data_IF_077828621997
#
_entry.id   IF_077828621997
#
_cell.length_a   1.000
_cell.length_b   1.000
_cell.length_c   1.000
_cell.angle_alpha   90.00
_cell.angle_beta   90.00
_cell.angle_gamma   90.00
#
_symmetry.space_group_name_H-M   'P 1'
#
loop_
_entity.id
_entity.type
_entity.pdbx_description
1 polymer ?
#
# COMPACT_ATOMS: atom_id res chain seq x y z
N UNK A 1 -2.22 8.19 18.47
CA UNK A 1 -1.63 6.96 17.81
C UNK A 1 -2.15 6.27 16.81
N UNK A 2 -3.19 5.36 17.57
CA UNK A 2 -4.44 4.75 16.53
C UNK A 2 -5.32 5.69 15.60
N UNK A 3 -5.80 6.51 16.24
CA UNK A 3 -6.48 7.23 15.37
C UNK A 3 -6.16 8.28 14.20
N UNK A 4 -4.81 8.55 14.35
CA UNK A 4 -3.87 9.35 13.32
C UNK A 4 -3.81 7.66 12.19
N UNK A 5 -3.44 6.64 12.66
CA UNK A 5 -2.86 5.37 11.64
C UNK A 5 -4.37 5.29 10.59
N UNK A 6 -5.34 4.92 11.49
CA UNK A 6 -6.95 5.08 11.08
C UNK A 6 -7.32 6.17 9.88
N UNK A 7 -7.05 7.06 10.41
CA UNK A 7 -7.11 8.30 9.32
C UNK A 7 -6.29 7.74 7.87
N UNK A 8 -5.24 7.60 8.10
CA UNK A 8 -4.42 7.61 7.24
C UNK A 8 -4.72 6.44 6.57
N UNK A 9 -5.08 5.48 6.96
CA UNK A 9 -5.38 4.17 5.90
C UNK A 9 -6.92 4.63 5.51
N UNK A 10 -7.99 4.99 6.44
CA UNK A 10 -8.94 5.86 5.57
C UNK A 10 -9.00 6.11 4.47
N UNK A 11 -7.54 7.47 4.60
CA UNK A 11 -7.56 8.17 3.19
C UNK A 11 -7.19 7.29 1.77
N UNK A 12 -6.30 6.26 2.40
CA UNK A 12 -6.24 5.03 0.56
C UNK A 12 -7.05 3.63 0.61
N UNK A 13 -8.63 4.50 1.16
CA UNK A 13 -9.41 2.90 0.54
C UNK A 13 -9.49 3.45 -1.06
N UNK A 14 -9.99 4.39 -1.64
CA UNK A 14 -10.15 5.16 -2.77
C UNK A 14 -8.91 4.39 -3.80
N UNK A 15 -7.80 4.33 -3.71
CA UNK A 15 -6.42 3.57 -4.11
C UNK A 15 -6.39 2.37 -4.41
N UNK A 16 -7.04 1.83 -3.24
CA UNK A 16 -6.88 0.01 -3.18
C UNK A 16 -8.46 -0.76 -3.67
N UNK A 17 -9.22 -0.03 -3.88
CA UNK A 17 -10.52 -0.75 -4.23
C UNK A 17 -10.48 0.52 -6.12
N UNK A 18 -9.42 1.04 -6.40
CA UNK A 18 -9.03 1.34 -7.78
C UNK A 18 -8.24 0.07 -8.27
N UNK A 19 -7.07 -0.01 -7.19
CA UNK A 19 -6.14 -1.34 -7.41
C UNK A 19 -6.95 -2.81 -7.75
N UNK A 20 -8.22 -3.18 -6.81
CA UNK A 20 -9.09 -4.12 -6.98
C UNK A 20 -10.09 -4.09 -8.67
N UNK A 21 -10.53 -3.08 -8.17
CA UNK A 21 -11.73 -2.74 -9.62
C UNK A 21 -10.99 -3.11 -10.79
N UNK A 22 -9.89 -2.56 -11.19
CA UNK A 22 -9.07 -3.21 -12.45
C UNK A 22 -8.13 -3.84 -12.13
N UNK A 23 -8.36 -4.79 -11.33
CA UNK A 23 -7.23 -6.38 -11.50
C UNK A 23 -6.12 -6.58 -11.16
N UNK A 24 -5.34 -5.32 -11.30
CA UNK A 24 -4.54 -5.39 -10.66
C UNK A 24 -3.56 -6.15 -9.67
N UNK A 25 -4.64 -6.50 -8.52
CA UNK A 25 -4.54 -6.84 -7.09
C UNK A 25 -5.95 -7.93 -6.72
N UNK A 26 -5.98 -9.20 -6.36
CA UNK A 26 -7.51 -9.77 -5.83
C UNK A 26 -7.43 -9.70 -4.63
N UNK A 27 -9.07 -9.68 -3.89
CA UNK A 27 -8.89 -9.23 -2.81
C UNK A 27 -8.11 -9.48 -1.62
N UNK A 28 -7.30 -10.95 -1.60
CA UNK A 28 -6.93 -11.47 -0.91
C UNK A 28 -5.68 -11.03 -0.71
N UNK A 29 -4.66 -10.18 -1.76
CA UNK A 29 -3.76 -9.11 -1.96
C UNK A 29 -3.40 -8.17 -1.60
N UNK A 30 -4.91 -7.61 -1.46
CA UNK A 30 -5.38 -6.04 -1.00
C UNK A 30 -5.65 -6.18 0.67
N UNK A 31 -6.06 -7.27 1.24
CA UNK A 31 -6.23 -7.64 2.38
C UNK A 31 -4.63 -7.29 2.82
N UNK A 32 -3.63 -8.54 2.32
CA UNK A 32 -1.98 -8.04 2.70
C UNK A 32 -2.08 -7.31 2.96
N UNK A 33 -1.78 -6.22 1.65
CA UNK A 33 -1.27 -4.78 1.21
C UNK A 33 -1.65 -3.97 2.57
N UNK A 34 -3.10 -3.95 3.00
CA UNK A 34 -4.04 -3.28 3.67
C UNK A 34 -2.75 -3.18 5.05
N UNK A 35 -2.95 -4.92 5.23
CA UNK A 35 -2.19 -5.02 6.83
C UNK A 35 -0.68 -4.90 7.05
N UNK A 36 -0.28 -5.20 5.74
CA UNK A 36 1.30 -4.76 5.89
C UNK A 36 1.46 -2.90 6.02
N UNK A 37 0.57 -2.04 4.67
CA UNK A 37 0.58 -0.42 5.32
C UNK A 37 -0.09 -0.21 6.80
N UNK A 38 -0.42 -1.10 7.27
CA UNK A 38 -0.82 -0.53 8.71
C UNK A 38 0.31 -0.97 9.76
N UNK A 39 0.92 -1.56 9.48
CA UNK A 39 2.04 -2.26 10.23
C UNK A 39 3.17 -1.10 9.97
N UNK A 40 3.44 -0.64 9.18
CA UNK A 40 4.58 0.34 8.31
C UNK A 40 4.25 1.85 9.05
N UNK A 41 2.59 2.61 9.56
CA UNK A 41 2.33 3.63 10.10
C UNK A 41 2.36 3.46 11.80
N UNK A 42 2.17 2.11 12.01
CA UNK A 42 2.18 1.94 13.55
C UNK A 42 3.74 1.98 13.33
N UNK A 43 4.50 1.44 12.99
CA UNK A 43 5.97 1.43 13.04
C UNK A 43 6.69 3.19 12.55
N UNK A 44 6.22 3.82 12.06
CA UNK A 44 6.90 5.07 11.71
C UNK A 44 6.05 5.95 12.89
N UNK A 45 4.81 6.06 13.50
CA UNK A 45 4.02 7.43 14.40
C UNK A 45 4.72 6.76 15.52
N UNK A 46 5.16 5.45 15.91
CA UNK A 46 5.57 5.40 17.84
C UNK A 46 6.93 6.11 17.83
N UNK A 47 6.75 6.42 19.07
CA UNK A 47 7.40 7.20 19.52
C UNK A 47 9.08 7.59 19.30
N UNK A 48 9.96 6.59 19.40
CA UNK A 48 11.20 6.04 18.66
C UNK A 48 10.94 5.47 17.01
N UNK A 49 10.43 6.30 16.19
CA UNK A 49 10.63 5.92 14.67
C UNK A 49 12.14 5.91 14.32
N UNK A 50 12.28 4.78 13.33
CA UNK A 50 14.04 4.73 12.94
C UNK A 50 13.82 4.56 11.55
N UNK A 51 15.13 5.79 11.53
CA UNK A 51 15.69 6.02 10.06
C UNK A 51 15.01 4.64 8.83
N UNK A 52 15.29 3.25 9.19
CA UNK A 52 15.11 2.11 8.17
C UNK A 52 13.95 1.42 8.31
N UNK A 53 12.93 2.05 9.43
CA UNK A 53 11.49 1.95 8.94
C UNK A 53 10.75 2.55 7.70
N UNK A 54 11.43 3.88 7.71
CA UNK A 54 11.23 4.54 6.77
C UNK A 54 11.52 4.07 5.43
N UNK A 55 13.25 3.72 5.49
CA UNK A 55 13.24 3.51 4.22
C UNK A 55 13.30 1.95 3.92
N UNK A 56 12.31 0.81 4.68
CA UNK A 56 11.81 -0.09 4.87
C UNK A 56 10.37 -0.08 4.15
N UNK A 57 9.88 0.83 4.39
CA UNK A 57 8.44 1.39 3.68
C UNK A 57 8.27 1.87 2.35
N UNK A 58 9.20 2.61 2.08
CA UNK A 58 9.40 3.63 0.26
C UNK A 58 9.86 2.34 -0.38
N UNK A 59 10.78 1.29 0.10
CA UNK A 59 11.11 -0.17 -0.32
C UNK A 59 9.98 -0.67 -1.27
N UNK A 60 9.22 -1.05 -0.18
CA UNK A 60 8.08 -1.78 -0.01
C UNK A 60 7.13 -1.58 -0.98
N UNK A 61 6.64 0.24 -0.81
CA UNK A 61 6.04 0.36 -1.98
C UNK A 61 6.34 0.91 -3.33
N UNK A 62 7.84 1.14 -3.20
CA UNK A 62 8.61 0.93 -4.91
C UNK A 62 8.09 -0.28 -5.45
N UNK A 63 8.11 -1.40 -4.73
CA UNK A 63 8.51 -2.76 -5.39
C UNK A 63 6.88 -3.08 -5.90
N UNK A 64 5.82 -2.63 -4.87
CA UNK A 64 4.17 -2.83 -4.80
C UNK A 64 3.66 -1.78 -6.16
N UNK A 65 4.54 -0.82 -6.81
CA UNK A 65 4.24 -0.21 -7.53
C UNK A 65 4.96 -1.14 -8.87
N UNK A 66 6.21 -1.29 -8.71
CA UNK A 66 6.42 -2.15 -9.56
C UNK A 66 5.85 -3.44 -10.50
N UNK A 67 5.34 -3.72 -9.46
CA UNK A 67 4.60 -5.49 -9.03
C UNK A 67 3.26 -5.03 -10.05
N UNK A 68 2.28 -3.57 -10.03
CA UNK A 68 1.27 -2.77 -10.48
C UNK A 68 1.75 -2.45 -11.58
N UNK A 69 2.73 -1.95 -12.38
CA UNK A 69 3.05 -2.15 -13.64
C UNK A 69 3.43 -2.69 -14.63
N UNK A 70 4.10 -3.89 -13.56
CA UNK A 70 4.25 -4.96 -14.60
C UNK A 70 2.96 -6.02 -14.76
N UNK A 71 1.85 -5.70 -13.69
CA UNK A 71 0.37 -6.25 -14.39
C UNK A 71 -0.47 -5.65 -15.12
N UNK A 72 -0.07 -4.54 -14.61
CA UNK A 72 -0.78 -3.49 -15.99
C UNK A 72 -0.47 -3.74 -17.52
N UNK A 73 0.82 -4.34 -17.92
CA UNK A 73 1.52 -4.56 -18.54
C UNK A 73 0.56 -5.93 -19.29
N UNK A 74 1.03 -6.42 -18.50
CA UNK A 74 0.43 -8.14 -18.67
C UNK A 74 -1.00 -8.46 -19.44
N UNK A 75 -1.57 -7.16 -18.54
CA UNK A 75 -3.32 -7.12 -18.49
C UNK A 75 -3.93 -6.55 -19.84
N UNK A 76 -2.99 -5.95 -20.69
CA UNK A 76 -3.33 -4.99 -21.51
C UNK A 76 -4.10 -3.34 -21.29
N UNK A 77 -4.14 -3.77 -19.49
CA UNK A 77 -4.90 -2.29 -19.57
C UNK A 77 -4.63 -0.92 -19.72
N UNK A 78 -5.17 -0.29 -20.92
CA UNK A 78 -4.87 1.24 -21.23
C UNK A 78 -5.50 1.92 -20.28
N UNK A 79 -4.89 2.61 -19.65
CA UNK A 79 -5.25 3.45 -18.48
C UNK A 79 -4.54 4.41 -17.23
N UNK A 80 -4.51 5.59 -16.80
CA UNK A 80 -4.29 6.76 -17.38
C UNK A 80 -3.08 6.61 -18.10
#
# INVERSE_FOLDING_TARGET
>A
MADTVRYLMEEMIPELEELESKGYFNRGEIKSIVQKRQDFEYALKRRAALKRDFLRYIEYEQKLDELRLHRKKELGIKGV
#
